data_IF_455524604794
#
_entry.id   IF_455524604794
#
_cell.length_a   1.000
_cell.length_b   1.000
_cell.length_c   1.000
_cell.angle_alpha   90.00
_cell.angle_beta   90.00
_cell.angle_gamma   90.00
#
_symmetry.space_group_name_H-M   'P 1'
#
loop_
_entity.id
_entity.type
_entity.pdbx_description
1 polymer ?
#
# COMPACT_ATOMS: atom_id res chain seq x y z
N UNK A 1 -13.60 16.21 2.80
CA UNK A 1 -12.58 16.55 1.92
C UNK A 1 -13.11 15.87 0.31
N UNK A 2 -13.11 16.78 -0.78
CA UNK A 2 -13.44 16.12 -2.18
C UNK A 2 -11.97 14.99 -2.19
N UNK A 3 -13.27 14.14 -2.84
CA UNK A 3 -12.24 12.90 -2.91
C UNK A 3 -11.93 13.76 -4.68
N UNK A 4 -9.90 13.27 -4.44
CA UNK A 4 -9.40 13.85 -5.87
C UNK A 4 -9.19 13.08 -6.72
N UNK A 5 -9.93 12.69 -7.64
CA UNK A 5 -9.94 11.75 -8.91
C UNK A 5 -9.05 11.32 -9.62
N UNK A 6 -7.79 12.33 -9.47
CA UNK A 6 -6.64 12.21 -10.67
C UNK A 6 -5.66 11.09 -9.42
N UNK A 7 -5.31 11.24 -7.79
CA UNK A 7 -5.13 10.40 -7.36
C UNK A 7 -5.36 9.35 -7.30
N UNK A 8 -7.00 9.14 -7.01
CA UNK A 8 -7.74 8.04 -7.34
C UNK A 8 -7.13 7.29 -8.93
N UNK A 9 -7.35 7.38 -9.87
CA UNK A 9 -6.87 7.06 -10.85
C UNK A 9 -4.97 6.45 -11.25
N UNK A 10 -4.33 7.33 -10.45
CA UNK A 10 -3.17 7.12 -10.56
C UNK A 10 -3.13 6.02 -9.46
N UNK A 11 -4.17 5.88 -8.75
CA UNK A 11 -3.70 4.02 -8.02
C UNK A 11 -3.84 2.88 -8.50
N UNK A 12 -4.71 3.50 -9.85
CA UNK A 12 -4.78 1.98 -10.54
C UNK A 12 -3.10 1.27 -11.35
N UNK A 13 -2.67 2.55 -11.84
CA UNK A 13 -1.25 2.29 -12.26
C UNK A 13 -0.24 1.88 -11.25
N UNK A 14 -0.10 2.44 -9.92
CA UNK A 14 0.59 1.75 -9.03
C UNK A 14 -0.31 0.01 -8.58
N UNK A 15 -1.27 0.25 -8.46
CA UNK A 15 -1.73 -1.39 -8.09
C UNK A 15 -0.82 -2.28 -9.13
N UNK A 16 -1.03 -2.09 -10.96
CA UNK A 16 -0.47 -2.21 -11.92
C UNK A 16 1.23 -2.63 -11.29
N UNK A 17 1.31 -1.76 -11.25
CA UNK A 17 3.37 -1.65 -10.68
C UNK A 17 3.44 -2.84 -9.69
N UNK A 18 2.57 -3.05 -8.34
CA UNK A 18 2.70 -3.78 -7.49
C UNK A 18 3.12 -4.94 -7.94
N UNK A 19 1.56 -5.90 -8.45
CA UNK A 19 1.19 -6.74 -9.23
C UNK A 19 2.56 -6.79 -10.15
N UNK A 20 3.43 -6.63 -11.17
CA UNK A 20 4.88 -6.46 -11.70
C UNK A 20 5.94 -7.07 -10.97
N UNK A 21 5.94 -6.41 -9.74
CA UNK A 21 7.09 -6.43 -8.37
C UNK A 21 6.65 -8.07 -7.87
N UNK A 22 5.99 -8.53 -7.96
CA UNK A 22 5.48 -10.24 -7.04
C UNK A 22 5.61 -10.86 -8.38
N UNK A 23 5.35 -10.41 -9.77
CA UNK A 23 5.30 -11.76 -10.82
C UNK A 23 6.57 -11.69 -11.70
N UNK A 24 7.51 -10.81 -11.62
CA UNK A 24 8.88 -10.65 -11.85
C UNK A 24 8.63 -10.70 -13.59
N UNK A 25 7.79 -9.95 -14.19
CA UNK A 25 6.99 -10.89 -15.83
C UNK A 25 8.18 -10.19 -16.72
N UNK A 26 9.70 -9.94 -16.48
CA UNK A 26 10.68 -9.83 -17.60
C UNK A 26 12.00 -10.64 -17.13
N UNK A 27 11.52 -11.73 -15.97
CA UNK A 27 12.80 -12.04 -15.60
C UNK A 27 13.22 -13.24 -17.03
N UNK A 28 12.32 -13.59 -18.04
CA UNK A 28 12.52 -14.69 -18.76
C UNK A 28 13.05 -14.01 -20.44
N UNK A 29 12.34 -12.49 -20.32
CA UNK A 29 12.65 -12.02 -21.70
C UNK A 29 14.02 -10.97 -21.61
N UNK A 30 14.13 -10.44 -20.37
CA UNK A 30 15.05 -9.32 -20.25
C UNK A 30 15.97 -9.21 -18.65
N UNK A 31 16.38 -10.11 -18.19
CA UNK A 31 16.65 -10.08 -16.56
C UNK A 31 17.15 -8.75 -16.09
N UNK A 32 18.07 -8.04 -16.86
CA UNK A 32 18.45 -6.30 -16.27
C UNK A 32 17.37 -5.65 -16.34
N UNK A 33 16.24 -5.94 -17.57
CA UNK A 33 15.32 -4.85 -16.85
C UNK A 33 14.18 -5.37 -15.93
N UNK A 34 14.27 -6.34 -15.09
CA UNK A 34 13.33 -6.52 -13.84
C UNK A 34 14.33 -5.99 -12.65
N UNK A 35 16.07 -5.79 -12.99
CA UNK A 35 16.59 -5.10 -11.33
C UNK A 35 16.29 -3.67 -11.88
N UNK A 36 16.01 -2.84 -13.16
CA UNK A 36 15.81 -1.79 -13.31
C UNK A 36 14.59 -0.92 -13.46
N UNK A 37 13.89 -1.94 -13.71
CA UNK A 37 12.10 -1.63 -13.92
C UNK A 37 11.31 -2.21 -12.40
N UNK A 38 11.38 -3.59 -11.93
CA UNK A 38 10.76 -4.03 -11.29
C UNK A 38 10.79 -4.05 -10.16
N UNK A 39 12.54 -4.12 -9.37
CA UNK A 39 13.45 -4.39 -8.99
C UNK A 39 13.51 -2.17 -7.71
N UNK A 40 13.69 -1.86 -9.01
CA UNK A 40 13.92 -0.66 -8.31
C UNK A 40 12.72 0.85 -8.62
N UNK A 41 12.72 0.96 -9.92
CA UNK A 41 11.76 1.82 -10.15
C UNK A 41 9.92 1.45 -9.70
N UNK A 42 9.92 0.16 -9.72
CA UNK A 42 8.10 0.28 -9.04
C UNK A 42 8.03 -0.06 -7.92
N UNK A 43 9.50 -0.12 -7.10
CA UNK A 43 9.06 -0.07 -5.57
C UNK A 43 9.00 1.14 -4.81
N UNK A 44 8.54 2.31 -5.91
CA UNK A 44 7.91 3.88 -5.36
C UNK A 44 6.01 3.41 -5.28
N UNK A 45 5.70 2.55 -5.80
CA UNK A 45 4.13 2.31 -5.66
C UNK A 45 3.49 1.79 -3.98
N UNK A 46 4.69 1.20 -2.86
CA UNK A 46 3.92 0.71 -2.01
C UNK A 46 4.46 2.19 -1.12
N UNK A 47 5.10 2.53 -1.20
CA UNK A 47 5.50 4.18 -0.59
C UNK A 47 4.46 4.73 -0.25
N UNK A 48 4.02 5.23 -1.90
CA UNK A 48 3.20 6.03 -2.62
C UNK A 48 1.55 5.63 -1.52
N UNK A 49 1.35 4.24 -2.62
CA UNK A 49 -0.20 3.75 -1.48
C UNK A 49 -0.02 4.10 0.21
N UNK A 50 1.44 4.05 0.64
CA UNK A 50 1.42 4.37 1.92
C UNK A 50 0.66 6.40 2.28
N UNK A 51 1.61 6.71 1.56
CA UNK A 51 1.16 8.44 1.37
C UNK A 51 -0.16 8.90 0.73
N UNK A 52 -0.77 8.13 -0.07
CA UNK A 52 -2.26 8.41 -0.36
C UNK A 52 -3.13 7.81 1.06
N UNK A 53 -3.02 7.03 1.28
CA UNK A 53 -3.51 6.14 3.19
C UNK A 53 -3.58 7.54 4.19
N UNK A 54 -2.07 7.71 4.07
CA UNK A 54 -1.81 9.13 5.10
C UNK A 54 -2.51 10.38 4.78
N UNK A 55 -2.74 10.78 3.39
CA UNK A 55 -3.55 12.05 3.30
C UNK A 55 -5.04 12.11 3.47
N UNK A 56 -5.45 10.56 2.80
CA UNK A 56 -6.66 10.58 3.15
C UNK A 56 -7.50 10.69 4.65
N UNK A 57 -6.28 9.74 5.06
CA UNK A 57 -6.72 9.50 6.97
C UNK A 57 -6.43 10.39 8.09
N UNK A 58 -4.98 11.84 7.90
CA UNK A 58 -4.67 12.59 8.51
C UNK A 58 -4.99 14.05 8.02
N UNK A 59 -5.21 14.09 7.02
CA UNK A 59 -6.01 15.38 6.57
C UNK A 59 -6.24 15.70 7.92
N UNK A 60 -7.43 14.89 8.26
CA UNK A 60 -8.32 16.02 9.17
C UNK A 60 -8.12 16.24 10.52
N UNK A 61 -6.60 14.92 10.45
CA UNK A 61 -5.78 15.57 12.12
C UNK A 61 -5.14 16.54 12.06
N UNK A 62 -4.54 16.98 10.99
CA UNK A 62 -3.64 17.68 10.65
C UNK A 62 -4.71 19.23 10.93
N UNK A 63 -5.94 19.26 9.92
CA UNK A 63 -6.70 20.58 10.37
C UNK A 63 -7.24 20.65 11.49
N UNK A 64 -7.94 19.83 12.11
CA UNK A 64 -8.87 20.21 13.41
C UNK A 64 -8.24 18.73 14.51
N UNK A 65 -7.28 19.24 15.39
CA UNK A 65 -7.62 18.05 16.46
C UNK A 65 -8.55 17.74 17.45
N UNK A 66 -9.60 17.76 16.70
CA UNK A 66 -10.57 17.12 17.52
C UNK A 66 -11.05 15.73 17.72
N UNK A 67 -11.15 14.77 18.76
CA UNK A 67 -11.48 13.59 19.09
C UNK A 67 -11.89 12.86 17.45
N UNK A 68 -13.46 12.97 17.22
CA UNK A 68 -13.36 12.03 15.80
C UNK A 68 -12.36 11.87 15.24
N UNK A 69 -11.20 12.94 14.57
CA UNK A 69 -10.43 12.81 13.87
C UNK A 69 -9.22 11.87 14.11
N UNK A 70 -9.03 11.75 15.50
CA UNK A 70 -8.18 11.04 16.05
C UNK A 70 -8.86 9.52 15.96
N UNK A 71 -10.19 8.87 16.55
CA UNK A 71 -11.10 8.11 16.51
C UNK A 71 -11.09 7.31 15.00
N UNK A 72 -10.98 8.47 13.85
CA UNK A 72 -10.93 7.75 12.82
C UNK A 72 -9.95 6.59 12.34
N UNK A 73 -8.14 7.85 12.86
CA UNK A 73 -6.86 6.84 12.64
C UNK A 73 -6.94 5.75 13.28
N UNK A 74 -7.20 5.43 14.80
CA UNK A 74 -7.39 4.53 15.60
C UNK A 74 -8.51 3.68 14.42
N UNK A 75 -9.57 3.56 14.23
CA UNK A 75 -9.85 2.58 13.65
C UNK A 75 -9.30 1.98 12.07
N UNK A 76 -8.71 2.74 11.42
CA UNK A 76 -8.01 2.64 10.68
C UNK A 76 -6.45 1.18 10.69
N UNK A 77 -6.25 2.11 11.71
CA UNK A 77 -4.98 1.29 12.60
C UNK A 77 -5.20 -0.60 12.74
N UNK A 78 -6.30 -0.47 13.78
CA UNK A 78 -7.08 -1.42 13.95
C UNK A 78 -7.67 -2.61 12.97
N UNK A 79 -7.83 -1.87 11.73
CA UNK A 79 -8.24 -2.60 10.72
C UNK A 79 -6.95 -2.89 10.27
N UNK A 80 -5.93 -2.69 9.98
CA UNK A 80 -4.83 -2.93 9.41
C UNK A 80 -3.98 -4.25 9.82
N UNK A 81 -4.16 -3.88 11.61
CA UNK A 81 -3.74 -4.50 12.55
C UNK A 81 -4.58 -6.05 12.51
N UNK A 82 -5.77 -6.07 12.76
CA UNK A 82 -6.52 -6.86 11.94
C UNK A 82 -6.30 -8.19 10.70
N UNK A 83 -6.08 -7.16 9.83
CA UNK A 83 -5.81 -7.98 8.68
C UNK A 83 -3.83 -8.88 9.01
N UNK A 84 -3.58 -7.44 9.06
CA UNK A 84 -1.99 -8.65 9.35
C UNK A 84 -1.90 -9.37 10.09
N UNK A 85 -2.40 -9.41 11.52
CA UNK A 85 -2.95 -10.55 12.15
C UNK A 85 -3.38 -11.93 11.68
N UNK A 86 -4.63 -11.61 11.11
CA UNK A 86 -4.78 -13.14 9.93
C UNK A 86 -4.06 -13.43 8.95
N UNK A 87 -3.35 -11.88 8.14
CA UNK A 87 -2.49 -12.83 7.31
C UNK A 87 -1.40 -13.45 8.27
N UNK A 88 -0.87 -13.05 9.20
CA UNK A 88 0.23 -13.58 9.76
C UNK A 88 -0.54 -15.29 10.77
N UNK A 89 -1.29 -15.07 11.31
CA UNK A 89 -2.18 -16.79 11.94
C UNK A 89 -2.50 -17.69 10.60
N UNK A 90 -2.97 -17.29 9.23
CA UNK A 90 -2.66 -18.33 8.02
C UNK A 90 -1.74 -18.82 7.58
N UNK A 91 -0.55 -17.88 7.75
CA UNK A 91 0.99 -18.24 7.12
C UNK A 91 1.54 -19.10 8.06
N UNK A 92 1.26 -18.77 9.63
CA UNK A 92 2.13 -19.48 10.82
C UNK A 92 2.51 -21.15 10.02
N UNK A 93 1.09 -21.70 9.89
CA UNK A 93 1.43 -23.38 9.45
C UNK A 93 2.38 -23.45 8.64
N UNK A 94 2.31 -22.52 7.62
CA UNK A 94 3.36 -22.67 6.73
C UNK A 94 4.83 -22.91 6.69
N UNK A 95 5.03 -21.56 8.20
CA UNK A 95 6.46 -21.23 8.45
C UNK A 95 6.96 -22.45 9.34
N UNK A 96 5.93 -23.09 10.19
CA UNK A 96 6.71 -23.82 10.97
C UNK A 96 7.05 -25.52 10.39
N UNK A 97 6.75 -25.49 8.62
CA UNK A 97 7.19 -26.46 8.05
C UNK A 97 8.69 -25.92 7.01
#
# INVERSE_FOLDING_TARGET
MKKNQGIEQFRVLLAMMVVAIHCLPLHHLWPDGDILITLTLFRIAVPFFFMISGYYVFSDLATQNSYPARQRVWQFIKKQLQVYLIATLLFLPLAWY
#
